data_IF_421618080439
#
_entry.id   IF_421618080439
#
_cell.length_a   1.000
_cell.length_b   1.000
_cell.length_c   1.000
_cell.angle_alpha   90.00
_cell.angle_beta   90.00
_cell.angle_gamma   90.00
#
_symmetry.space_group_name_H-M   'P 1'
#
loop_
_entity.id
_entity.type
_entity.pdbx_description
1 polymer ?
#
# COMPACT_ATOMS: atom_id res chain seq x y z
N UNK A 1 4.22 -43.94 -24.60
CA UNK A 1 3.56 -42.91 -24.92
C UNK A 1 2.03 -41.97 -24.47
N UNK A 2 1.97 -42.77 -23.19
CA UNK A 2 0.40 -42.39 -22.40
C UNK A 2 0.62 -41.83 -20.95
N UNK A 3 2.09 -41.83 -20.50
CA UNK A 3 1.86 -41.01 -18.85
C UNK A 3 2.43 -39.42 -19.19
N UNK A 4 2.16 -38.78 -20.73
CA UNK A 4 2.54 -37.45 -20.40
C UNK A 4 1.36 -36.52 -20.26
N UNK A 5 0.07 -36.89 -20.23
CA UNK A 5 -1.42 -35.93 -20.71
C UNK A 5 -1.92 -35.63 -19.52
N UNK A 6 -1.76 -36.23 -18.54
CA UNK A 6 -2.35 -36.19 -17.15
C UNK A 6 -1.48 -35.10 -16.32
N UNK A 7 -0.72 -34.55 -16.65
CA UNK A 7 -0.14 -32.82 -15.83
C UNK A 7 -0.01 -32.06 -15.84
N UNK A 8 -1.29 -31.52 -16.89
CA UNK A 8 -1.77 -30.35 -17.65
C UNK A 8 -3.24 -29.47 -17.08
N UNK A 9 -4.04 -30.44 -15.92
CA UNK A 9 -5.39 -30.21 -15.76
C UNK A 9 -5.42 -29.83 -14.36
N UNK A 10 -4.20 -29.25 -13.35
CA UNK A 10 -5.12 -28.45 -12.43
C UNK A 10 -5.10 -26.88 -13.14
N UNK A 11 -6.63 -27.15 -12.67
CA UNK A 11 -7.61 -25.91 -12.76
C UNK A 11 -6.93 -24.71 -13.15
N UNK A 12 -6.42 -23.66 -13.77
CA UNK A 12 -6.40 -22.64 -13.81
C UNK A 12 -7.49 -21.75 -13.82
N UNK A 13 -7.66 -21.16 -12.90
CA UNK A 13 -8.92 -20.53 -12.90
C UNK A 13 -9.03 -19.39 -13.98
N UNK A 14 -10.24 -19.56 -14.58
CA UNK A 14 -10.16 -18.91 -16.06
C UNK A 14 -10.64 -17.28 -15.40
N UNK A 15 -10.02 -16.59 -16.25
CA UNK A 15 -10.35 -14.84 -15.88
C UNK A 15 -11.47 -14.58 -15.12
N UNK A 16 -12.24 -15.23 -15.90
CA UNK A 16 -14.19 -14.54 -15.84
C UNK A 16 -14.11 -15.27 -13.95
N UNK A 17 -14.02 -16.49 -13.91
CA UNK A 17 -14.04 -16.99 -11.99
C UNK A 17 -13.08 -16.01 -11.37
N UNK A 18 -11.81 -15.74 -11.64
CA UNK A 18 -10.84 -15.05 -10.74
C UNK A 18 -11.70 -13.27 -10.84
N UNK A 19 -12.62 -12.86 -11.80
CA UNK A 19 -13.42 -11.89 -11.19
C UNK A 19 -14.56 -11.86 -10.29
N UNK A 20 -14.94 -12.65 -10.37
CA UNK A 20 -16.28 -13.59 -10.20
C UNK A 20 -16.13 -13.33 -8.64
N UNK A 21 -15.15 -14.02 -8.14
CA UNK A 21 -14.32 -14.45 -6.84
C UNK A 21 -13.93 -13.02 -6.45
N UNK A 22 -13.07 -12.61 -6.85
CA UNK A 22 -12.49 -11.20 -6.96
C UNK A 22 -14.25 -10.40 -5.82
N UNK A 23 -14.94 -10.06 -6.73
CA UNK A 23 -15.65 -9.45 -6.33
C UNK A 23 -16.84 -9.95 -5.44
N UNK A 24 -17.15 -11.48 -5.40
CA UNK A 24 -17.70 -11.77 -4.11
C UNK A 24 -16.87 -11.45 -3.14
N UNK A 25 -15.66 -11.62 -2.60
CA UNK A 25 -14.69 -11.38 -1.81
C UNK A 25 -14.95 -9.87 -1.57
N UNK A 26 -14.80 -9.21 -2.32
CA UNK A 26 -14.91 -7.79 -2.11
C UNK A 26 -16.10 -7.50 -1.19
N UNK A 27 -17.45 -7.48 -2.02
CA UNK A 27 -18.86 -7.44 -1.51
C UNK A 27 -18.84 -7.99 0.08
N UNK A 28 -18.26 -9.52 0.36
CA UNK A 28 -18.17 -9.47 1.11
C UNK A 28 -17.64 -9.27 2.64
N UNK A 29 -16.31 -8.81 2.12
CA UNK A 29 -15.55 -7.83 3.05
C UNK A 29 -16.39 -6.57 3.45
N UNK A 30 -17.16 -6.13 2.41
CA UNK A 30 -17.43 -4.48 2.65
C UNK A 30 -18.40 -5.18 3.86
N UNK A 31 -19.38 -6.22 3.64
CA UNK A 31 -20.45 -6.55 4.53
C UNK A 31 -19.90 -6.53 6.05
N UNK A 32 -18.92 -7.57 5.81
CA UNK A 32 -18.24 -7.57 7.24
C UNK A 32 -17.97 -6.76 8.10
N UNK A 33 -17.01 -5.43 6.98
CA UNK A 33 -16.65 -4.28 7.51
C UNK A 33 -17.74 -3.11 8.35
N UNK A 34 -18.75 -3.52 7.71
CA UNK A 34 -19.99 -2.37 7.74
C UNK A 34 -20.72 -3.13 9.20
N UNK A 35 -20.59 -4.54 9.28
CA UNK A 35 -21.10 -5.15 10.95
C UNK A 35 -20.32 -5.11 11.78
N UNK A 36 -19.29 -4.75 11.63
CA UNK A 36 -17.93 -4.28 12.62
C UNK A 36 -17.75 -3.16 13.11
N UNK A 37 -18.44 -2.27 12.20
CA UNK A 37 -18.12 -0.71 12.02
C UNK A 37 -18.32 0.21 13.73
N UNK A 38 -18.91 -0.48 13.94
CA UNK A 38 -19.67 -0.03 15.97
C UNK A 38 -18.25 -0.49 16.84
N UNK A 39 -17.45 -1.79 16.58
CA UNK A 39 -16.46 -2.13 17.44
C UNK A 39 -14.84 -1.55 17.06
N UNK A 40 -15.04 -0.13 16.40
CA UNK A 40 -13.77 0.62 16.22
C UNK A 40 -12.64 -0.72 15.94
N UNK A 41 -13.02 -1.16 15.01
CA UNK A 41 -12.05 -2.17 14.13
C UNK A 41 -11.21 -2.03 13.19
N UNK A 42 -9.92 -1.73 12.71
CA UNK A 42 -9.86 -1.13 11.24
C UNK A 42 -9.90 -2.20 10.33
N UNK A 43 -10.68 -1.45 9.01
CA UNK A 43 -12.14 -2.32 8.10
C UNK A 43 -10.44 -2.60 7.64
N UNK A 44 -9.51 -2.23 7.33
CA UNK A 44 -8.36 -3.41 6.44
C UNK A 44 -7.70 -4.59 7.29
N UNK A 45 -8.18 -4.37 8.63
CA UNK A 45 -8.12 -5.90 9.66
C UNK A 45 -8.69 -6.77 9.19
N UNK A 46 -10.15 -6.26 8.85
CA UNK A 46 -11.04 -6.81 8.49
C UNK A 46 -11.03 -7.66 7.46
N UNK A 47 -10.52 -6.76 5.86
CA UNK A 47 -10.50 -7.68 5.04
C UNK A 47 -9.28 -8.35 4.64
N UNK A 48 -8.25 -8.39 5.99
CA UNK A 48 -7.29 -9.32 5.96
C UNK A 48 -7.64 -10.51 5.81
N UNK A 49 -8.04 -10.76 7.48
CA UNK A 49 -9.04 -11.50 7.90
C UNK A 49 -9.94 -12.62 7.04
N UNK A 50 -10.43 -11.67 6.17
CA UNK A 50 -11.39 -12.50 5.30
C UNK A 50 -10.46 -12.82 3.86
N UNK A 51 -9.42 -12.18 3.45
CA UNK A 51 -8.87 -12.92 2.44
C UNK A 51 -8.13 -14.25 3.06
N UNK A 52 -7.45 -13.72 4.47
CA UNK A 52 -6.77 -15.21 4.92
C UNK A 52 -7.79 -16.40 4.98
N UNK A 53 -8.94 -16.15 5.32
CA UNK A 53 -10.11 -17.51 5.59
C UNK A 53 -10.18 -17.73 3.85
N UNK A 54 -10.27 -17.38 2.99
CA UNK A 54 -10.72 -17.46 1.70
C UNK A 54 -9.61 -18.27 1.27
N UNK A 55 -8.36 -17.65 1.34
CA UNK A 55 -7.00 -18.17 0.56
C UNK A 55 -6.68 -19.83 0.46
N UNK A 56 -5.61 -20.28 0.52
CA UNK A 56 -4.96 -21.47 0.30
C UNK A 56 -5.31 -22.34 1.47
N UNK A 57 -4.67 -21.36 2.92
CA UNK A 57 -4.79 -22.40 4.04
C UNK A 57 -5.87 -22.24 5.33
N UNK A 58 -6.54 -21.38 4.49
CA UNK A 58 -7.49 -21.12 5.07
C UNK A 58 -8.81 -21.94 4.94
N UNK A 59 -9.98 -21.46 5.34
CA UNK A 59 -11.38 -22.61 4.91
C UNK A 59 -12.02 -22.53 3.95
N UNK A 60 -11.71 -21.60 2.86
CA UNK A 60 -12.19 -21.04 1.25
C UNK A 60 -11.18 -22.28 0.70
N UNK A 61 -10.17 -22.33 1.12
CA UNK A 61 -9.30 -22.79 0.09
C UNK A 61 -9.11 -22.62 -1.78
N UNK A 62 -9.25 -21.45 -1.71
CA UNK A 62 -8.87 -20.49 -2.71
C UNK A 62 -7.08 -20.76 -3.30
N UNK A 63 -6.99 -21.53 -4.20
CA UNK A 63 -5.55 -21.68 -4.66
C UNK A 63 -5.45 -20.68 -5.32
N UNK A 64 -4.69 -19.66 -4.91
CA UNK A 64 -4.47 -18.10 -5.46
C UNK A 64 -2.74 -18.34 -5.56
N UNK A 65 -1.74 -18.74 -6.53
CA UNK A 65 -0.64 -18.69 -6.79
C UNK A 65 0.14 -17.91 -7.28
N UNK A 66 -0.46 -16.89 -7.92
CA UNK A 66 -0.61 -16.11 -9.03
C UNK A 66 0.70 -14.66 -8.35
N UNK A 67 1.97 -14.64 -8.41
CA UNK A 67 2.20 -13.38 -7.63
C UNK A 67 2.80 -12.38 -9.05
N UNK A 68 2.60 -12.52 -10.01
CA UNK A 68 2.52 -11.58 -11.14
C UNK A 68 1.07 -10.63 -11.30
N UNK A 69 -0.06 -11.70 -10.90
CA UNK A 69 -1.38 -10.80 -10.96
C UNK A 69 -1.60 -10.29 -9.43
N UNK A 70 -0.97 -10.99 -8.28
CA UNK A 70 -1.38 -9.77 -7.17
C UNK A 70 -0.13 -9.13 -6.98
N UNK A 71 1.06 -8.70 -7.33
CA UNK A 71 2.10 -7.56 -7.63
C UNK A 71 1.01 -6.62 -8.34
N UNK A 72 0.55 -6.86 -9.56
CA UNK A 72 0.07 -6.11 -10.50
C UNK A 72 -1.81 -5.42 -9.97
N UNK A 73 -2.29 -6.18 -9.16
CA UNK A 73 -3.36 -6.27 -8.59
C UNK A 73 -3.28 -4.51 -7.53
N UNK A 74 -1.96 -5.41 -6.71
CA UNK A 74 -1.25 -4.37 -5.38
C UNK A 74 -0.92 -3.15 -6.00
N UNK A 75 -0.13 -2.98 -6.95
CA UNK A 75 -0.28 -1.95 -7.70
C UNK A 75 -1.18 -0.76 -8.20
N UNK A 76 -1.73 -1.27 -8.92
CA UNK A 76 -3.43 -0.59 -9.13
C UNK A 76 -3.98 0.01 -7.99
N UNK A 77 -4.13 -1.11 -7.16
CA UNK A 77 -4.77 -0.58 -5.60
C UNK A 77 -3.91 0.39 -5.08
N UNK A 78 -3.02 0.15 -5.20
CA UNK A 78 -2.14 1.67 -4.46
C UNK A 78 -2.18 2.91 -5.10
N UNK A 79 -2.12 2.97 -6.16
CA UNK A 79 -2.29 4.15 -7.34
C UNK A 79 -3.36 5.02 -7.15
N UNK A 80 -4.32 3.90 -6.92
CA UNK A 80 -6.01 4.44 -6.54
C UNK A 80 -5.95 4.90 -5.45
N UNK A 81 -5.26 4.42 -4.49
CA UNK A 81 -6.01 4.84 -3.28
C UNK A 81 -4.68 6.37 -3.25
N UNK A 82 -3.39 6.36 -3.34
CA UNK A 82 -2.62 7.38 -3.23
C UNK A 82 -3.44 8.64 -3.84
N UNK A 83 -3.95 8.62 -5.28
CA UNK A 83 -4.85 9.06 -5.82
C UNK A 83 -6.15 10.16 -5.43
N UNK A 84 -6.80 8.73 -4.71
CA UNK A 84 -7.83 9.35 -4.02
C UNK A 84 -7.65 10.45 -2.99
N UNK A 85 -6.62 10.15 -1.84
CA UNK A 85 -5.69 10.40 -1.11
C UNK A 85 -5.17 11.98 -1.03
N UNK A 86 -4.69 11.94 -2.80
CA UNK A 86 -4.25 13.47 -3.25
C UNK A 86 -5.39 14.37 -3.64
N UNK A 87 -6.11 13.84 -4.30
CA UNK A 87 -7.41 14.79 -4.12
C UNK A 87 -8.28 15.34 -2.42
N UNK A 88 -7.76 14.76 -2.32
CA UNK A 88 -8.99 15.07 -0.88
C UNK A 88 -7.81 15.54 0.09
N UNK A 89 -6.30 16.00 -0.59
CA UNK A 89 -5.37 16.70 0.45
C UNK A 89 -5.09 18.36 0.28
N UNK A 90 -5.81 19.26 0.67
CA UNK A 90 -5.55 20.55 0.62
C UNK A 90 -4.12 21.18 0.67
N UNK A 91 -3.89 21.55 -0.35
CA UNK A 91 -2.51 21.74 -0.20
C UNK A 91 -1.59 22.86 0.64
N UNK A 92 -2.81 23.66 0.72
CA UNK A 92 -2.42 25.12 1.93
C UNK A 92 -2.93 24.82 3.29
N UNK A 93 -3.45 23.32 3.84
CA UNK A 93 -3.65 23.02 4.92
C UNK A 93 -2.41 21.96 5.02
N UNK A 94 -1.91 21.44 4.53
CA UNK A 94 -0.82 20.47 4.71
C UNK A 94 0.75 20.99 4.66
N UNK A 95 0.75 21.90 3.82
CA UNK A 95 2.11 23.25 3.69
C UNK A 95 2.85 23.09 4.48
N UNK A 96 2.05 23.94 5.89
CA UNK A 96 2.67 24.14 6.89
C UNK A 96 3.72 22.81 7.47
N UNK A 97 3.16 21.34 7.25
CA UNK A 97 3.53 20.30 8.36
C UNK A 97 4.43 19.06 7.04
N UNK A 98 4.57 20.10 5.97
CA UNK A 98 4.84 19.25 4.74
C UNK A 98 6.74 18.42 5.29
N UNK A 99 7.98 19.51 5.81
CA UNK A 99 8.91 19.12 6.17
C UNK A 99 9.26 17.91 7.22
N UNK A 100 8.36 18.29 8.26
CA UNK A 100 8.01 17.22 9.57
C UNK A 100 7.40 15.86 8.29
N UNK A 101 6.50 15.79 8.14
CA UNK A 101 6.19 14.64 6.72
C UNK A 101 6.91 14.06 6.51
N UNK A 102 7.61 15.13 5.25
CA UNK A 102 8.81 14.44 4.81
C UNK A 102 10.04 13.81 5.31
N UNK A 103 10.30 14.52 7.01
CA UNK A 103 11.36 13.82 7.64
C UNK A 103 11.19 13.14 8.19
N UNK A 104 9.40 12.53 8.68
CA UNK A 104 9.05 11.26 9.39
C UNK A 104 8.94 10.05 8.18
N UNK A 105 8.45 10.55 7.00
CA UNK A 105 8.21 9.22 6.04
C UNK A 105 9.70 9.04 5.40
N UNK A 106 10.73 9.64 5.22
CA UNK A 106 12.13 9.08 5.24
C UNK A 106 12.98 8.72 6.07
N UNK A 107 13.22 9.61 6.92
CA UNK A 107 14.53 9.32 8.07
C UNK A 107 13.33 8.05 9.49
N UNK A 108 12.27 8.70 9.38
CA UNK A 108 11.48 7.86 10.20
C UNK A 108 11.07 6.49 9.95
N UNK A 109 10.54 5.87 8.90
CA UNK A 109 10.77 4.79 8.29
C UNK A 109 12.18 4.32 7.94
N UNK A 110 13.18 5.07 7.87
CA UNK A 110 14.87 4.32 8.01
C UNK A 110 15.03 3.60 9.42
N UNK A 111 14.28 4.62 10.31
CA UNK A 111 14.69 4.13 11.67
C UNK A 111 13.97 3.41 12.28
N UNK A 112 13.04 3.06 11.92
CA UNK A 112 11.79 2.18 12.11
C UNK A 112 12.31 0.64 11.64
N UNK A 113 12.80 0.84 10.05
CA UNK A 113 13.50 -0.62 9.69
C UNK A 113 14.42 -1.25 10.18
N UNK A 114 15.36 -0.18 10.87
CA UNK A 114 16.68 -0.73 11.17
C UNK A 114 16.12 -1.10 12.65
N UNK A 115 15.70 -0.69 13.09
CA UNK A 115 15.32 -0.75 14.63
C UNK A 115 14.14 -2.18 14.89
N UNK A 116 13.78 -2.46 13.47
CA UNK A 116 12.98 -4.11 12.98
C UNK A 116 14.40 -5.04 13.04
N UNK A 117 14.72 -4.81 12.20
CA UNK A 117 16.05 -5.59 11.83
C UNK A 117 16.72 -6.00 13.18
N UNK A 118 17.13 -4.60 14.04
CA UNK A 118 18.18 -5.29 15.11
C UNK A 118 17.11 -6.26 15.65
N UNK A 119 15.73 -5.58 16.41
CA UNK A 119 14.97 -6.83 17.18
C UNK A 119 14.91 -8.07 16.87
N UNK A 120 14.27 -7.71 15.58
CA UNK A 120 14.31 -9.46 14.59
C UNK A 120 15.91 -10.32 14.51
N UNK A 121 16.85 -9.53 14.44
CA UNK A 121 18.15 -10.55 14.71
C UNK A 121 18.46 -11.26 16.25
N UNK A 122 18.15 -10.45 17.18
CA UNK A 122 18.46 -10.56 18.56
C UNK A 122 17.29 -11.75 19.19
N UNK A 123 16.18 -11.48 18.94
CA UNK A 123 14.78 -12.08 19.40
C UNK A 123 14.10 -13.21 18.59
N UNK A 124 14.99 -13.47 17.40
CA UNK A 124 14.52 -14.23 16.59
C UNK A 124 15.55 -15.09 15.74
N UNK A 125 16.55 -14.38 15.61
CA UNK A 125 17.71 -15.26 15.39
C UNK A 125 17.88 -14.99 13.37
N UNK A 126 17.13 -13.87 13.88
CA UNK A 126 16.89 -13.99 12.05
C UNK A 126 18.07 -13.22 11.30
N UNK A 127 18.36 -13.08 9.77
CA UNK A 127 19.69 -12.27 8.95
C UNK A 127 19.23 -11.21 9.02
N UNK A 128 20.14 -10.52 8.93
CA UNK A 128 20.07 -8.85 9.21
C UNK A 128 18.98 -8.71 7.62
N UNK A 129 19.30 -8.82 6.75
CA UNK A 129 18.78 -9.06 5.27
C UNK A 129 17.31 -9.39 5.32
N UNK A 130 17.01 -10.16 6.79
CA UNK A 130 15.54 -10.65 6.50
C UNK A 130 15.01 -9.55 7.38
N UNK A 131 15.78 -9.01 8.59
CA UNK A 131 15.33 -7.94 9.47
C UNK A 131 14.72 -6.90 8.77
N UNK A 132 15.63 -6.72 7.47
CA UNK A 132 15.63 -5.17 7.10
C UNK A 132 14.26 -5.70 5.88
N UNK A 133 14.24 -6.70 5.76
CA UNK A 133 13.00 -6.28 4.80
C UNK A 133 11.75 -6.64 5.41
N UNK A 134 11.83 -7.13 6.34
CA UNK A 134 10.59 -7.16 7.30
C UNK A 134 10.22 -5.84 7.76
N UNK A 135 11.21 -5.26 7.87
CA UNK A 135 11.28 -3.76 8.80
C UNK A 135 10.54 -2.71 7.72
N UNK A 136 10.89 -3.04 6.22
CA UNK A 136 10.67 -1.84 5.39
C UNK A 136 9.63 -2.46 5.06
N UNK A 137 8.78 -3.38 4.89
CA UNK A 137 7.21 -3.54 4.46
C UNK A 137 6.57 -2.95 6.33
N UNK A 138 7.25 -3.30 7.48
CA UNK A 138 6.43 -2.77 8.41
C UNK A 138 6.03 -1.10 8.67
N UNK A 139 7.26 -0.86 8.32
CA UNK A 139 7.52 1.06 8.36
C UNK A 139 6.84 1.53 7.97
N UNK A 140 5.75 1.16 7.12
CA UNK A 140 4.41 2.15 6.33
C UNK A 140 3.39 2.06 7.41
N UNK A 141 2.73 3.45 7.37
CA UNK A 141 1.83 3.36 8.51
C UNK A 141 0.41 3.87 7.45
N UNK A 142 -0.63 3.08 8.06
CA UNK A 142 -1.84 3.76 7.75
C UNK A 142 -2.74 4.78 8.44
N UNK A 143 -3.08 6.00 8.44
CA UNK A 143 -3.61 7.31 8.55
C UNK A 143 -5.41 6.79 8.51
N UNK A 144 -5.41 6.18 8.24
CA UNK A 144 -7.25 6.07 7.52
C UNK A 144 -7.07 4.78 8.51
N UNK A 145 -6.57 3.95 9.40
CA UNK A 145 -7.05 2.90 10.14
C UNK A 145 -7.09 3.62 11.54
N UNK A 146 -5.38 4.58 12.05
CA UNK A 146 -5.58 5.60 12.83
C UNK A 146 -6.96 6.52 13.14
N UNK A 147 -7.68 6.92 11.83
CA UNK A 147 -8.59 7.72 11.99
C UNK A 147 -9.80 7.29 12.11
N UNK A 148 -9.96 5.82 11.56
CA UNK A 148 -11.22 5.13 12.37
C UNK A 148 -11.12 4.36 13.43
N UNK A 149 -10.09 4.40 14.42
CA UNK A 149 -9.80 4.03 16.00
C UNK A 149 -10.39 5.45 16.28
N UNK A 150 -9.28 6.50 15.80
CA UNK A 150 -9.74 7.73 16.66
C UNK A 150 -11.23 8.69 16.88
N UNK A 151 -12.17 7.98 15.56
CA UNK A 151 -13.15 8.29 15.37
C UNK A 151 -14.57 7.71 16.14
N UNK A 152 -14.38 6.26 16.41
CA UNK A 152 -14.82 5.34 17.35
C UNK A 152 -14.83 5.62 18.46
N UNK A 153 -13.66 6.24 19.19
CA UNK A 153 -13.42 6.78 21.18
C UNK A 153 -13.87 8.28 20.21
N UNK A 154 -14.43 8.44 19.80
CA UNK A 154 -14.77 10.34 20.01
C UNK A 154 -13.59 11.36 20.16
N UNK A 155 -12.64 10.60 19.77
CA UNK A 155 -11.17 11.74 20.15
C UNK A 155 -10.89 12.70 18.43
N UNK A 156 -10.60 13.66 18.76
CA UNK A 156 -10.46 14.67 17.68
C UNK A 156 -8.76 15.38 17.86
N UNK A 157 -8.01 15.26 16.73
CA UNK A 157 -6.95 15.45 16.25
C UNK A 157 -7.00 17.20 16.10
N UNK A 158 -6.38 17.43 16.69
CA UNK A 158 -5.82 19.42 16.23
C UNK A 158 -5.78 19.14 14.74
N UNK A 159 -5.92 19.90 14.26
CA UNK A 159 -6.18 19.87 12.35
C UNK A 159 -4.48 19.89 12.28
N UNK A 160 -3.27 20.76 13.01
CA UNK A 160 -1.92 20.41 12.19
C UNK A 160 -1.16 18.81 12.32
N UNK A 161 -1.65 18.11 13.59
CA UNK A 161 -1.32 17.00 13.55
C UNK A 161 -2.25 16.33 12.90
N UNK A 162 -3.71 16.28 12.46
CA UNK A 162 -4.17 15.57 11.38
C UNK A 162 -3.58 15.99 9.78
N UNK A 163 -3.03 16.68 8.87
CA UNK A 163 -2.59 17.11 8.29
C UNK A 163 -1.16 16.57 8.21
N UNK A 164 -0.36 16.90 9.38
CA UNK A 164 1.12 15.94 9.26
C UNK A 164 0.96 14.38 8.98
N UNK A 165 0.00 13.81 9.94
CA UNK A 165 -0.45 12.66 9.44
C UNK A 165 -0.72 11.90 7.89
N UNK A 166 -1.29 12.76 7.65
CA UNK A 166 -2.32 12.54 6.07
C UNK A 166 -0.99 12.58 5.61
N UNK A 167 -0.02 13.88 4.97
CA UNK A 167 0.81 13.56 4.45
C UNK A 167 2.23 12.60 4.70
N UNK A 168 2.40 12.38 5.96
CA UNK A 168 3.33 11.42 6.59
C UNK A 168 3.21 9.99 5.90
N UNK A 169 1.22 9.32 6.42
CA UNK A 169 1.22 8.39 5.26
C UNK A 169 1.37 8.34 4.60
N UNK A 170 0.84 9.43 3.36
CA UNK A 170 0.90 8.82 1.65
C UNK A 170 2.11 9.21 1.04
N UNK A 171 3.22 9.55 2.10
CA UNK A 171 4.68 9.62 1.49
C UNK A 171 5.77 8.72 2.38
N UNK A 172 5.18 7.78 3.03
CA UNK A 172 6.37 7.07 3.69
C UNK A 172 5.69 5.71 2.86
N UNK A 173 4.71 5.24 1.95
CA UNK A 173 4.43 4.10 1.34
C UNK A 173 5.35 4.04 0.22
N UNK A 174 5.44 5.08 -0.70
CA UNK A 174 6.29 4.96 -1.97
C UNK A 174 7.84 4.74 -1.28
N UNK A 175 8.43 5.22 -0.23
CA UNK A 175 9.72 4.74 0.79
C UNK A 175 9.62 3.47 1.31
N UNK A 176 8.53 2.99 1.73
CA UNK A 176 8.82 1.50 2.20
C UNK A 176 8.80 0.52 0.80
N UNK A 177 8.02 0.85 -0.07
CA UNK A 177 7.98 0.02 -1.63
C UNK A 177 9.81 0.25 -2.11
N UNK A 178 10.05 1.00 -2.06
CA UNK A 178 11.37 1.80 -2.50
C UNK A 178 12.26 1.27 -1.84
N UNK A 179 12.61 0.87 -0.47
CA UNK A 179 13.10 0.47 0.37
C UNK A 179 13.16 -1.28 -0.02
N UNK A 180 11.91 -1.36 0.29
CA UNK A 180 11.64 -3.30 -0.22
C UNK A 180 12.30 -3.76 -1.34
N UNK A 181 11.79 -3.04 -2.20
CA UNK A 181 12.74 -3.05 -3.77
C UNK A 181 14.12 -3.46 -3.40
N UNK A 182 14.58 -2.26 -3.22
CA UNK A 182 16.23 -1.88 -2.81
C UNK A 182 16.73 -3.09 -2.13
N UNK A 183 16.40 -3.53 -1.09
CA UNK A 183 16.41 -4.79 -0.58
C UNK A 183 16.29 -5.85 -1.15
N UNK A 184 15.57 -6.51 -1.73
CA UNK A 184 15.30 -7.94 -2.28
C UNK A 184 16.47 -7.41 -3.92
N UNK A 185 16.46 -6.53 -4.27
CA UNK A 185 17.15 -6.37 -5.61
C UNK A 185 19.38 -6.51 -5.08
N UNK A 186 19.37 -6.07 -3.63
CA UNK A 186 20.44 -6.48 -3.25
C UNK A 186 20.35 -8.12 -2.27
N UNK A 187 19.69 -8.61 -2.02
CA UNK A 187 19.79 -9.41 -1.55
C UNK A 187 19.75 -10.97 -2.79
N UNK A 188 19.19 -10.39 -3.69
CA UNK A 188 19.38 -11.33 -4.77
C UNK A 188 20.58 -11.32 -5.67
N UNK A 189 21.48 -10.05 -5.76
CA UNK A 189 22.73 -10.36 -6.00
C UNK A 189 22.15 -8.88 -7.44
N UNK A 190 21.54 -8.67 -7.51
CA UNK A 190 21.06 -7.81 -8.45
C UNK A 190 21.97 -6.52 -8.70
N UNK A 191 22.16 -6.27 -7.36
CA UNK A 191 23.55 -4.69 -7.38
C UNK A 191 24.16 -4.98 -6.17
N UNK A 192 25.57 -4.80 -6.15
CA UNK A 192 26.48 -5.04 -4.76
C UNK A 192 26.64 -3.37 -4.08
N UNK A 193 26.09 -2.32 -5.05
CA UNK A 193 26.67 -1.22 -5.08
C UNK A 193 25.37 -0.81 -3.93
N UNK A 194 25.77 0.02 -2.48
CA UNK A 194 24.49 0.50 -1.79
C UNK A 194 24.26 2.19 -2.45
N UNK A 195 25.08 2.76 -2.76
CA UNK A 195 25.33 3.99 -3.49
C UNK A 195 24.37 4.18 -4.87
N UNK A 196 23.99 3.14 -5.09
CA UNK A 196 22.99 3.44 -6.40
C UNK A 196 21.34 3.63 -6.17
N UNK A 197 21.27 2.92 -4.46
CA UNK A 197 19.87 3.43 -3.80
C UNK A 197 19.26 4.51 -3.37
N UNK A 198 20.39 5.64 -3.01
CA UNK A 198 19.89 7.10 -2.95
C UNK A 198 19.88 7.64 -4.28
N UNK A 199 20.51 7.45 -5.14
CA UNK A 199 20.32 7.80 -6.98
C UNK A 199 18.92 7.42 -7.70
N UNK A 200 18.80 6.03 -7.36
CA UNK A 200 17.55 5.53 -7.81
C UNK A 200 16.31 6.45 -7.09
N UNK A 201 16.32 6.33 -5.98
CA UNK A 201 15.51 6.91 -4.82
C UNK A 201 15.03 8.13 -5.44
N UNK A 202 16.64 9.36 -5.95
CA UNK A 202 16.27 10.45 -5.56
C UNK A 202 15.84 10.92 -7.27
N UNK A 203 15.98 9.83 -8.21
CA UNK A 203 15.59 9.89 -9.69
C UNK A 203 14.21 9.26 -9.47
N UNK A 204 13.87 8.44 -8.95
CA UNK A 204 12.14 8.35 -8.21
C UNK A 204 11.46 9.21 -8.41
N UNK A 205 11.87 9.92 -7.35
CA UNK A 205 10.96 11.06 -6.65
C UNK A 205 10.91 12.12 -7.48
N UNK A 206 11.95 12.61 -8.31
CA UNK A 206 12.27 13.33 -8.96
C UNK A 206 11.30 13.22 -10.19
N UNK A 207 11.30 11.96 -10.99
CA UNK A 207 10.28 11.86 -11.82
C UNK A 207 8.99 12.12 -12.00
N UNK A 208 8.83 11.26 -10.59
CA UNK A 208 7.02 11.07 -10.04
C UNK A 208 6.72 12.28 -9.94
N UNK A 209 7.69 13.45 -8.84
CA UNK A 209 6.97 14.71 -8.98
C UNK A 209 6.60 15.27 -10.18
N UNK A 210 7.79 15.43 -11.26
CA UNK A 210 7.61 16.00 -12.94
C UNK A 210 6.10 15.20 -13.43
N UNK A 211 6.13 13.56 -13.21
CA UNK A 211 5.26 13.39 -14.06
C UNK A 211 3.45 13.64 -13.75
N UNK A 212 3.65 13.58 -11.64
CA UNK A 212 2.03 13.99 -11.12
C UNK A 212 2.09 15.70 -11.39
N UNK A 213 2.81 16.89 -11.05
CA UNK A 213 2.61 17.90 -11.51
C UNK A 213 2.37 17.87 -13.25
N UNK A 214 3.19 17.51 -14.30
CA UNK A 214 2.49 17.31 -15.99
C UNK A 214 1.19 16.91 -15.80
N UNK A 215 0.80 15.38 -15.21
CA UNK A 215 -0.63 15.06 -15.41
C UNK A 215 -1.57 15.42 -14.90
N UNK A 216 -1.23 16.03 -13.29
CA UNK A 216 -2.39 17.01 -12.85
C UNK A 216 -2.57 18.25 -13.24
N UNK A 217 -2.00 18.92 -14.07
CA UNK A 217 -1.89 20.20 -14.46
C UNK A 217 -2.56 19.84 -16.23
N UNK A 218 -2.15 18.47 -16.48
CA UNK A 218 -3.17 18.26 -17.72
C UNK A 218 -4.60 18.05 -17.61
N UNK A 219 -4.74 17.04 -16.81
CA UNK A 219 -6.36 16.44 -16.06
C UNK A 219 -7.23 18.03 -15.52
N UNK A 220 -6.28 19.01 -14.82
CA UNK A 220 -7.17 20.09 -14.50
C UNK A 220 -7.48 21.01 -15.64
N UNK A 221 -6.66 20.87 -16.84
CA UNK A 221 -6.99 21.67 -18.04
C UNK A 221 -8.17 21.16 -18.69
N UNK A 222 -7.96 19.53 -19.12
CA UNK A 222 -8.89 19.28 -19.58
C UNK A 222 -10.41 19.09 -18.69
N UNK A 223 -10.72 19.00 -17.46
CA UNK A 223 -11.12 19.04 -17.00
C UNK A 223 -12.22 20.63 -16.95
N UNK A 224 -11.45 21.02 -16.90
CA UNK A 224 -12.13 23.07 -17.23
C UNK A 224 -12.32 23.00 -18.01
N UNK A 225 -11.73 22.47 -19.35
CA UNK A 225 -12.50 22.17 -20.55
C UNK A 225 -13.78 21.88 -20.85
N UNK A 226 -13.57 20.90 -20.17
CA UNK A 226 -15.21 20.19 -20.50
C UNK A 226 -15.95 20.95 -19.50
N UNK A 227 -16.96 21.39 -19.68
CA UNK A 227 -17.75 21.33 -19.09
C UNK A 227 -18.80 20.48 -18.92
N UNK A 228 -18.85 19.87 -17.75
CA UNK A 228 -19.85 19.23 -17.22
C UNK A 228 -21.23 20.07 -16.77
N UNK A 229 -21.91 19.98 -17.96
CA UNK A 229 -22.90 20.71 -17.45
C UNK A 229 -23.95 19.35 -16.40
N UNK A 230 -23.99 19.33 -14.92
CA UNK A 230 -24.29 18.64 -14.01
C UNK A 230 -25.57 19.38 -13.60
N UNK A 231 -26.56 18.93 -14.50
CA UNK A 231 -28.02 19.38 -14.15
C UNK A 231 -28.48 18.38 -13.41
N UNK A 232 -27.63 18.47 -11.92
CA UNK A 232 -27.98 17.50 -10.67
C UNK A 232 -29.35 17.79 -9.89
N UNK A 233 -30.21 17.12 -10.16
CA UNK A 233 -31.36 16.75 -9.59
C UNK A 233 -31.48 17.64 -8.11
#
# INVERSE_FOLDING_TARGET
RSHARLQGAHGMISIESLFLIGALLILFSVMVARAFDNFGVPTVILFLIVGMIAGENGVGRLHFNDYHIAKSAGIAALVIILFSGGLDTVWKSVRPAAWSAVSLSTLGVVITMCLTAVFTHYAFGSTWTSGLLLGAVVSATDVAAVFSVLRSRHLHLRQDLRSLLELESGSNDPMAVFLTVALIAFATGATHSLWHFPLLFLRQMILGVAFGIGLGKLLALLLNRIRFTYDGI
#
